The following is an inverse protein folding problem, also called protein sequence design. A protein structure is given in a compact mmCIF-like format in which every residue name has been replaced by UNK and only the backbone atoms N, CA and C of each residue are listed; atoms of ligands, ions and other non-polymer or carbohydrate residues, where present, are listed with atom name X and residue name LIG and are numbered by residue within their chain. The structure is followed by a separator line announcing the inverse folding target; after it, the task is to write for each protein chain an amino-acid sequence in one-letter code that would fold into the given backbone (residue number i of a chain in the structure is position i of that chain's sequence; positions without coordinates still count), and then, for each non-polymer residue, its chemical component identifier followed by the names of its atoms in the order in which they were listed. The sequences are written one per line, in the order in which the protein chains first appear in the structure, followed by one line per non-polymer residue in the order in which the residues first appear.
data_IF_330073304178
#
_entry.id   IF_330073304178
#
_cell.length_a   1.000
_cell.length_b   1.000
_cell.length_c   1.000
_cell.angle_alpha   90.00
_cell.angle_beta   90.00
_cell.angle_gamma   90.00
#
_symmetry.space_group_name_H-M   'P 1'
#
loop_
_entity.id
_entity.type
_entity.pdbx_description
1 polymer ?
#
# COMPACT_ATOMS: atom_id res chain seq x y z
N UNK A 1 64.37 -32.81 -26.74
CA UNK A 1 63.34 -33.30 -27.26
C UNK A 1 62.46 -33.04 -25.85
N UNK A 2 61.52 -32.46 -24.95
CA UNK A 2 60.72 -32.30 -23.94
C UNK A 2 59.43 -32.15 -24.18
N UNK A 3 58.75 -33.06 -23.58
CA UNK A 3 57.32 -32.81 -23.84
C UNK A 3 56.54 -31.39 -23.18
N UNK A 4 55.33 -30.80 -23.71
CA UNK A 4 55.25 -30.25 -23.29
C UNK A 4 53.55 -30.64 -22.72
N UNK A 5 53.53 -30.18 -21.20
CA UNK A 5 52.18 -30.18 -20.34
C UNK A 5 51.20 -28.60 -20.41
N UNK A 6 50.13 -28.60 -21.03
CA UNK A 6 49.46 -27.51 -20.96
C UNK A 6 48.69 -27.53 -19.71
N UNK A 7 48.97 -26.56 -18.80
CA UNK A 7 47.83 -26.86 -17.68
C UNK A 7 46.75 -25.41 -18.39
N UNK A 8 45.70 -25.50 -18.27
CA UNK A 8 44.38 -24.85 -18.51
C UNK A 8 44.12 -24.76 -17.26
N UNK A 9 43.98 -23.13 -17.02
CA UNK A 9 43.21 -22.22 -15.95
C UNK A 9 42.02 -21.76 -16.32
N UNK A 10 40.61 -22.21 -15.92
CA UNK A 10 39.69 -21.60 -15.38
C UNK A 10 39.97 -20.50 -14.85
N UNK A 11 39.88 -19.07 -15.38
CA UNK A 11 39.36 -17.56 -14.76
C UNK A 11 38.13 -17.47 -14.42
N UNK A 12 37.59 -17.62 -13.48
CA UNK A 12 36.20 -17.65 -12.45
C UNK A 12 36.34 -15.43 -12.91
N UNK A 13 35.63 -14.84 -13.32
CA UNK A 13 35.76 -13.71 -13.14
C UNK A 13 34.75 -13.44 -12.31
N UNK A 14 35.68 -12.84 -10.68
CA UNK A 14 34.94 -12.11 -9.61
C UNK A 14 35.09 -10.49 -10.26
N UNK A 15 33.49 -9.67 -10.15
CA UNK A 15 33.91 -8.36 -10.66
C UNK A 15 34.46 -7.71 -9.53
N UNK A 16 35.22 -6.73 -9.35
CA UNK A 16 35.84 -5.97 -8.34
C UNK A 16 35.01 -4.97 -8.21
N UNK A 17 34.29 -4.94 -6.62
CA UNK A 17 33.40 -3.91 -6.32
C UNK A 17 34.56 -3.16 -5.99
N UNK A 18 33.98 -1.82 -6.66
CA UNK A 18 34.40 -0.80 -6.38
C UNK A 18 34.31 0.11 -4.93
N UNK A 19 35.17 0.99 -3.85
CA UNK A 19 34.45 1.76 -3.21
C UNK A 19 33.48 2.71 -4.21
N UNK A 20 33.60 3.51 -5.30
CA UNK A 20 32.75 3.98 -5.46
C UNK A 20 31.42 3.26 -6.05
N UNK A 21 31.13 2.21 -5.93
CA UNK A 21 30.32 1.23 -6.25
C UNK A 21 29.46 1.38 -4.50
N UNK A 22 30.53 0.87 -3.76
CA UNK A 22 29.75 0.86 -2.49
C UNK A 22 29.24 1.57 -1.76
N UNK A 23 29.52 3.45 -1.97
CA UNK A 23 29.62 4.34 -1.67
C UNK A 23 28.28 4.88 -2.30
N UNK A 24 28.16 4.62 -3.70
CA UNK A 24 26.47 4.79 -4.30
C UNK A 24 25.69 3.48 -3.50
N UNK A 25 26.01 2.50 -3.95
CA UNK A 25 24.85 1.45 -2.63
C UNK A 25 24.60 2.21 -1.70
N UNK A 26 25.64 2.78 -0.48
CA UNK A 26 25.73 3.03 0.76
C UNK A 26 24.83 4.49 0.74
N UNK A 27 25.08 5.87 -0.47
CA UNK A 27 24.65 6.74 -0.45
C UNK A 27 22.93 6.44 -0.67
N UNK A 28 22.86 5.46 -1.79
CA UNK A 28 21.24 5.48 -2.08
C UNK A 28 20.99 4.91 -0.93
N UNK A 29 21.11 3.62 -0.08
CA UNK A 29 20.09 3.40 1.05
C UNK A 29 20.11 3.94 1.87
N UNK A 30 21.09 5.10 2.52
CA UNK A 30 20.84 6.10 3.27
C UNK A 30 19.81 7.33 3.00
N UNK A 31 19.90 7.41 1.81
CA UNK A 31 18.98 8.05 1.16
C UNK A 31 17.38 7.65 1.22
N UNK A 32 17.20 6.65 0.67
CA UNK A 32 15.96 5.48 0.90
C UNK A 32 15.72 4.95 2.66
N UNK A 33 16.64 5.19 3.30
CA UNK A 33 16.32 5.07 4.64
C UNK A 33 15.65 6.29 5.09
N UNK A 34 16.86 7.59 4.97
CA UNK A 34 15.78 8.85 5.16
C UNK A 34 14.63 9.45 4.40
N UNK A 35 14.25 8.86 3.32
CA UNK A 35 12.85 8.50 2.64
C UNK A 35 11.89 8.00 3.08
N UNK A 36 12.60 6.70 3.68
CA UNK A 36 11.22 5.36 4.27
C UNK A 36 11.01 5.83 5.43
N UNK A 37 11.83 6.40 6.47
CA UNK A 37 10.98 7.22 7.97
C UNK A 37 9.32 7.68 7.81
N UNK A 38 8.46 7.62 7.48
CA UNK A 38 7.37 8.43 7.44
C UNK A 38 7.53 9.61 7.86
N UNK A 39 6.99 10.73 7.94
CA UNK A 39 7.06 11.84 8.40
C UNK A 39 6.08 11.53 9.81
N UNK A 40 6.90 11.14 10.95
CA UNK A 40 6.03 11.27 12.49
C UNK A 40 5.85 12.51 12.96
N UNK A 41 4.36 12.96 13.18
CA UNK A 41 3.92 14.16 13.37
C UNK A 41 3.55 13.97 14.70
N UNK A 42 3.84 14.65 15.66
CA UNK A 42 3.17 15.15 17.09
C UNK A 42 1.90 15.83 16.95
N UNK A 43 0.92 15.28 17.12
CA UNK A 43 -0.38 16.38 17.39
C UNK A 43 -0.35 17.55 17.97
N UNK A 44 -0.84 18.26 17.48
CA UNK A 44 -0.81 20.33 17.82
C UNK A 44 -1.31 19.87 19.34
N UNK A 45 -1.92 19.19 19.81
CA UNK A 45 -2.86 19.63 20.78
C UNK A 45 -3.05 18.40 21.92
N UNK A 46 -1.75 17.41 21.86
CA UNK A 46 -1.44 16.28 22.85
C UNK A 46 -0.19 16.06 22.81
N UNK A 47 0.36 16.62 24.01
CA UNK A 47 2.05 16.41 24.76
C UNK A 47 3.32 16.40 24.05
N UNK A 48 3.94 17.73 24.16
CA UNK A 48 4.97 17.66 22.90
C UNK A 48 6.32 16.86 22.96
N UNK A 49 6.03 15.62 22.57
CA UNK A 49 7.09 14.40 22.93
C UNK A 49 7.46 14.12 21.32
N UNK A 50 8.23 13.57 20.92
CA UNK A 50 9.14 12.71 19.93
C UNK A 50 8.29 11.45 19.92
N UNK A 51 8.12 11.13 18.80
CA UNK A 51 7.74 9.82 18.15
C UNK A 51 8.16 8.53 18.75
N UNK A 52 7.67 7.76 19.68
CA UNK A 52 8.34 6.49 20.40
C UNK A 52 9.41 6.04 19.80
N UNK A 53 10.56 5.68 20.24
CA UNK A 53 11.59 5.14 19.74
C UNK A 53 11.19 3.78 19.07
N UNK A 54 10.29 3.07 19.68
CA UNK A 54 9.94 1.51 18.87
C UNK A 54 9.22 2.19 17.08
N UNK A 55 8.78 2.94 16.74
CA UNK A 55 8.37 3.28 15.42
C UNK A 55 9.54 3.71 14.61
N UNK A 56 10.74 3.65 15.03
CA UNK A 56 12.11 3.67 14.15
C UNK A 56 12.61 2.25 13.88
N UNK A 57 12.55 1.67 14.69
CA UNK A 57 12.88 -0.35 14.56
C UNK A 57 11.85 -0.46 13.93
N UNK A 58 10.78 -0.23 13.90
CA UNK A 58 9.48 -1.49 13.14
C UNK A 58 9.83 -0.42 11.35
N UNK A 59 9.96 0.87 11.54
CA UNK A 59 10.18 1.30 10.00
C UNK A 59 11.14 0.41 9.52
N UNK A 60 12.14 0.37 10.04
CA UNK A 60 13.60 -0.46 9.30
C UNK A 60 13.01 -2.00 9.04
N UNK A 61 12.10 -2.67 9.77
CA UNK A 61 11.65 -3.78 9.51
C UNK A 61 10.98 -4.16 8.37
N UNK A 62 9.88 -3.26 8.54
CA UNK A 62 9.04 -3.44 7.07
C UNK A 62 9.64 -2.49 6.32
N UNK A 63 10.11 -1.63 6.16
CA UNK A 63 11.02 -1.00 4.61
C UNK A 63 11.69 -2.77 3.99
N UNK A 64 12.23 -3.71 5.00
CA UNK A 64 12.94 -4.28 4.71
C UNK A 64 12.24 -5.55 4.12
N UNK A 65 11.16 -5.52 4.75
CA UNK A 65 10.23 -6.17 3.87
C UNK A 65 9.60 -6.39 2.60
N UNK A 66 9.19 -4.96 2.56
CA UNK A 66 8.72 -4.52 1.12
C UNK A 66 9.70 -4.09 0.29
N UNK A 67 11.04 -3.77 0.03
CA UNK A 67 11.66 -3.82 -0.70
C UNK A 67 12.34 -4.81 -1.45
N UNK A 68 12.13 -4.89 -2.94
CA UNK A 68 12.62 -5.96 -3.85
C UNK A 68 14.11 -5.92 -4.30
N UNK A 69 14.57 -7.04 -4.27
CA UNK A 69 15.91 -6.90 -4.76
C UNK A 69 16.38 -6.02 -6.07
N UNK A 70 14.88 -5.66 -6.61
CA UNK A 70 15.17 -4.83 -8.28
C UNK A 70 14.85 -3.55 -7.75
N UNK A 71 15.16 -2.92 -6.07
CA UNK A 71 14.61 -1.79 -5.59
C UNK A 71 13.38 -1.41 -5.66
N UNK A 72 12.38 -2.01 -6.41
CA UNK A 72 10.96 -1.54 -6.36
C UNK A 72 10.47 -2.17 -5.21
N UNK A 73 9.02 -1.90 -4.83
CA UNK A 73 8.11 -2.61 -4.12
C UNK A 73 7.95 -3.73 -4.53
N UNK A 74 7.70 -4.77 -3.50
CA UNK A 74 7.38 -6.08 -3.55
C UNK A 74 5.85 -6.33 -3.05
N UNK A 75 5.41 -7.61 -3.80
CA UNK A 75 4.24 -7.50 -3.18
C UNK A 75 3.33 -7.48 -1.56
N UNK A 76 4.28 -7.71 -0.34
CA UNK A 76 4.13 -7.55 0.63
C UNK A 76 3.71 -6.00 1.15
N UNK A 77 4.91 -5.24 0.26
CA UNK A 77 4.56 -3.75 0.26
C UNK A 77 3.33 -3.38 -0.26
N UNK A 78 2.95 -3.82 -1.71
CA UNK A 78 1.68 -3.75 -2.21
C UNK A 78 0.39 -4.26 -1.47
N UNK A 79 0.34 -5.25 -0.33
CA UNK A 79 -0.60 -5.84 0.10
C UNK A 79 -0.73 -5.25 1.51
N UNK A 80 0.28 -4.14 2.18
CA UNK A 80 0.19 -3.09 3.31
C UNK A 80 -0.62 -2.18 3.06
N UNK A 81 -0.32 -1.49 1.62
CA UNK A 81 -1.04 -0.44 1.20
C UNK A 81 -2.44 -0.82 1.37
N UNK A 82 -3.09 -1.87 0.48
CA UNK A 82 -4.43 -2.51 0.19
C UNK A 82 -4.82 -2.32 2.03
N UNK A 83 -3.78 -3.37 2.53
CA UNK A 83 -4.47 -3.87 3.80
C UNK A 83 -5.30 -2.15 4.45
N UNK A 84 -4.60 -1.47 4.51
CA UNK A 84 -4.96 0.22 5.45
C UNK A 84 -6.10 0.81 4.80
N UNK A 85 -5.94 0.29 3.28
CA UNK A 85 -7.70 0.69 2.46
C UNK A 85 -8.50 0.21 3.05
N UNK A 86 -8.38 -1.60 3.36
CA UNK A 86 -9.67 -2.18 3.84
C UNK A 86 -9.59 -2.73 5.14
N UNK A 87 -9.02 -2.12 6.13
CA UNK A 87 -9.16 -1.85 7.47
C UNK A 87 -10.38 -0.38 7.66
N UNK A 88 -9.43 0.78 7.07
CA UNK A 88 -9.78 2.10 7.21
C UNK A 88 -11.46 2.14 6.44
N UNK A 89 -11.12 1.44 5.07
CA UNK A 89 -12.38 2.45 4.20
C UNK A 89 -13.80 1.93 4.05
N UNK A 90 -14.11 0.98 5.42
CA UNK A 90 -15.27 0.12 6.06
C UNK A 90 -16.24 1.73 6.41
N UNK A 91 -15.30 2.77 7.30
CA UNK A 91 -15.97 3.79 7.58
C UNK A 91 -16.86 4.83 6.41
N UNK A 92 -18.00 4.80 7.49
CA UNK A 92 -18.49 6.28 6.90
C UNK A 92 -19.28 7.55 7.96
N UNK A 93 -19.81 8.07 7.47
CA UNK A 93 -20.03 9.34 8.24
C UNK A 93 -21.04 8.78 9.29
N UNK A 94 -22.19 7.69 8.66
CA UNK A 94 -23.28 6.87 9.55
C UNK A 94 -22.66 6.58 10.88
N UNK A 95 -21.69 6.74 11.13
CA UNK A 95 -21.07 5.57 12.28
C UNK A 95 -19.76 6.32 13.33
N UNK A 96 -19.93 7.69 13.10
CA UNK A 96 -19.46 9.16 13.55
C UNK A 96 -17.89 8.14 13.98
N UNK A 97 -17.52 8.15 15.44
CA UNK A 97 -16.13 7.99 16.09
C UNK A 97 -15.62 6.86 16.30
N UNK A 98 -16.58 5.57 15.74
CA UNK A 98 -16.43 4.61 15.73
C UNK A 98 -15.98 3.41 14.24
N UNK A 99 -15.52 3.30 14.26
CA UNK A 99 -14.48 2.37 13.11
C UNK A 99 -13.80 2.98 12.07
N UNK A 100 -13.59 2.28 11.36
CA UNK A 100 -12.07 2.76 10.28
C UNK A 100 -10.82 2.28 10.37
N UNK A 101 -10.09 3.22 10.77
CA UNK A 101 -8.65 2.63 11.37
C UNK A 101 -8.25 2.41 12.70
N UNK A 102 -8.95 1.36 12.61
CA UNK A 102 -8.73 1.06 14.04
C UNK A 102 -8.09 -0.58 14.27
N UNK A 103 -8.00 -0.94 13.46
CA UNK A 103 -7.47 -2.37 13.50
C UNK A 103 -8.25 -3.52 13.06
N UNK A 104 -9.26 -3.64 13.37
CA UNK A 104 -10.55 -4.76 13.85
C UNK A 104 -10.24 -5.93 12.18
N UNK A 105 -9.92 -5.19 11.05
CA UNK A 105 -9.46 -6.39 9.79
C UNK A 105 -8.74 -7.22 10.58
N UNK A 106 -7.43 -7.55 11.38
CA UNK A 106 -6.51 -7.94 11.84
C UNK A 106 -7.09 -8.51 13.32
N UNK A 107 -7.32 -7.71 13.46
CA UNK A 107 -7.64 -8.10 15.36
C UNK A 107 -8.99 -9.40 15.82
N UNK A 108 -9.63 -9.05 14.46
CA UNK A 108 -10.73 -10.29 14.64
C UNK A 108 -10.28 -11.41 13.59
N UNK A 109 -9.28 -11.49 13.22
CA UNK A 109 -8.75 -13.13 12.64
C UNK A 109 -9.15 -14.35 13.24
N UNK A 110 -8.84 -14.36 14.54
CA UNK A 110 -9.09 -15.73 15.41
C UNK A 110 -10.71 -15.27 16.33
N UNK A 111 -11.64 -14.31 16.20
CA UNK A 111 -12.25 -13.93 16.84
C UNK A 111 -13.79 -14.77 15.77
N UNK A 112 -14.21 -15.44 17.10
CA UNK A 112 -16.10 -16.05 16.94
C UNK A 112 -16.48 -14.93 16.87
N UNK A 113 -16.58 -14.08 16.39
CA UNK A 113 -17.59 -12.30 16.66
C UNK A 113 -19.36 -13.13 15.82
N UNK A 114 -19.85 -12.42 16.19
CA UNK A 114 -21.11 -12.56 15.57
C UNK A 114 -22.06 -11.02 14.85
N UNK A 115 -21.92 -11.04 14.05
CA UNK A 115 -22.24 -9.90 13.20
C UNK A 115 -24.34 -10.17 12.74
N UNK A 116 -24.91 -9.29 13.45
CA UNK A 116 -26.56 -10.00 13.50
C UNK A 116 -26.87 -11.83 13.58
N UNK A 117 -25.88 -11.99 15.07
CA UNK A 117 -26.04 -13.76 15.03
C UNK A 117 -25.46 -14.30 14.16
N UNK A 118 -24.55 -14.26 12.98
CA UNK A 118 -23.90 -14.76 11.93
C UNK A 118 -22.17 -14.96 12.42
N UNK A 119 -21.56 -16.04 12.78
CA UNK A 119 -20.05 -15.68 12.37
C UNK A 119 -19.52 -14.67 11.73
N UNK A 120 -18.63 -13.87 12.31
CA UNK A 120 -18.39 -13.13 11.50
C UNK A 120 -16.45 -12.57 11.81
N UNK A 121 -16.00 -13.13 10.17
CA UNK A 121 -14.15 -12.96 10.44
C UNK A 121 -14.43 -11.90 9.43
N UNK A 122 -14.07 -10.82 9.62
CA UNK A 122 -14.15 -9.77 8.85
C UNK A 122 -12.86 -10.03 7.35
N UNK A 123 -11.54 -10.59 8.07
CA UNK A 123 -10.32 -11.01 6.94
C UNK A 123 -10.96 -11.81 6.41
N UNK A 124 -11.53 -12.65 6.42
CA UNK A 124 -12.54 -14.18 5.85
C UNK A 124 -13.51 -13.44 4.57
N UNK A 125 -14.22 -12.38 5.01
CA UNK A 125 -14.88 -11.93 3.85
C UNK A 125 -14.63 -11.28 2.28
N UNK A 126 -15.17 -12.06 1.40
CA UNK A 126 -14.76 -11.88 -0.22
C UNK A 126 -13.71 -10.63 -0.57
N UNK A 127 -14.41 -9.60 -0.31
CA UNK A 127 -13.47 -8.09 -0.41
C UNK A 127 -12.64 -8.19 0.13
N UNK A 128 -12.25 -9.04 0.94
CA UNK A 128 -10.80 -9.23 1.90
C UNK A 128 -9.38 -10.10 1.55
N UNK A 129 -10.33 -11.15 0.46
CA UNK A 129 -9.38 -12.17 0.22
C UNK A 129 -7.88 -11.33 -0.31
N UNK A 130 -6.71 -12.24 -0.37
CA UNK A 130 -5.84 -12.40 -0.68
C UNK A 130 -4.57 -10.93 0.76
N UNK A 131 -5.28 -10.45 1.46
CA UNK A 131 -4.91 -10.12 3.23
C UNK A 131 -4.53 -11.19 3.77
N UNK A 132 -4.55 -12.40 4.34
CA UNK A 132 -4.05 -13.26 5.00
C UNK A 132 -2.52 -12.75 5.51
N UNK A 133 -1.70 -12.95 4.43
CA UNK A 133 -0.78 -13.14 4.67
C UNK A 133 -0.34 -12.03 5.12
N UNK A 134 -0.53 -10.56 4.91
CA UNK A 134 -0.03 -9.83 4.85
C UNK A 134 -0.14 -9.35 6.65
N UNK A 135 -1.22 -9.29 6.94
CA UNK A 135 -1.64 -9.79 8.00
C UNK A 135 -0.96 -10.27 9.50
N UNK A 136 -1.03 -11.56 9.05
CA UNK A 136 0.07 -12.69 9.64
C UNK A 136 1.58 -11.70 10.31
N UNK A 137 1.87 -11.41 9.00
CA UNK A 137 3.35 -10.36 9.06
C UNK A 137 3.31 -9.25 9.75
N UNK A 138 2.00 -8.68 9.89
CA UNK A 138 1.78 -7.67 10.84
C UNK A 138 1.62 -8.25 12.38
N UNK A 139 0.83 -9.25 12.48
CA UNK A 139 0.56 -9.94 13.59
C UNK A 139 2.06 -10.17 14.29
N UNK A 140 3.28 -10.66 13.84
CA UNK A 140 4.35 -11.09 14.15
C UNK A 140 5.08 -9.58 14.83
N UNK A 141 4.81 -8.76 13.99
CA UNK A 141 5.44 -7.49 14.28
C UNK A 141 4.80 -6.93 15.56
N UNK A 142 3.59 -6.94 15.77
CA UNK A 142 2.53 -6.27 16.62
C UNK A 142 2.81 -7.64 18.30
N UNK A 143 3.65 -9.09 18.12
CA UNK A 143 3.47 -9.84 18.66
C UNK A 143 5.64 -9.40 19.66
N UNK A 144 6.13 -9.06 18.87
CA UNK A 144 7.17 -8.26 19.01
C UNK A 144 7.75 -7.18 19.53
N UNK A 145 5.90 -6.32 19.29
CA UNK A 145 5.98 -4.70 20.29
C UNK A 145 5.07 -4.65 20.83
N UNK A 146 4.35 -5.21 21.79
CA UNK A 146 3.18 -5.46 22.54
C UNK A 146 2.72 -3.87 23.19
N UNK A 147 3.45 -3.03 23.11
CA UNK A 147 3.18 -1.74 23.43
C UNK A 147 2.14 -0.60 22.08
N UNK A 148 2.80 -1.24 21.23
CA UNK A 148 1.28 -0.63 19.97
C UNK A 148 0.34 -1.36 19.91
N UNK A 149 -0.62 0.00 19.14
CA UNK A 149 -1.88 -1.16 18.59
C UNK A 149 -1.47 -1.69 16.97
N UNK A 150 -2.67 -2.57 16.73
CA UNK A 150 -2.52 -3.07 15.22
C UNK A 150 -3.03 -2.09 14.78
N UNK A 151 -4.37 -1.21 15.09
CA UNK A 151 -4.66 -0.31 14.40
C UNK A 151 -3.56 1.02 13.86
N UNK A 152 -2.48 1.07 14.86
CA UNK A 152 -1.09 2.27 14.23
C UNK A 152 -0.78 1.52 13.62
N UNK A 153 -0.23 0.16 13.80
CA UNK A 153 0.90 -0.84 12.91
C UNK A 153 0.19 -0.68 11.53
N UNK A 154 -0.77 -0.88 10.98
CA UNK A 154 -1.59 -1.02 10.01
C UNK A 154 -1.75 0.82 8.72
N UNK A 155 -1.62 1.36 9.75
CA UNK A 155 -1.80 2.60 9.17
C UNK A 155 -0.32 2.95 9.21
N UNK A 156 0.35 2.89 9.95
CA UNK A 156 2.05 2.85 9.76
C UNK A 156 2.84 2.43 8.75
N UNK A 157 2.41 1.07 8.91
CA UNK A 157 2.88 0.05 7.42
C UNK A 157 2.40 0.17 6.35
N UNK A 158 1.48 0.65 5.85
CA UNK A 158 0.89 1.21 4.50
C UNK A 158 1.86 2.49 4.23
N UNK A 159 1.78 3.30 5.23
CA UNK A 159 2.92 4.67 5.03
C UNK A 159 4.49 4.12 4.91
N UNK A 160 4.76 3.71 4.99
CA UNK A 160 6.23 2.73 5.18
C UNK A 160 6.45 1.82 3.75
N UNK A 161 5.08 1.16 3.52
CA UNK A 161 5.30 0.52 1.87
C UNK A 161 5.12 1.72 1.46
N UNK A 162 4.38 2.98 0.94
CA UNK A 162 4.52 3.82 0.08
C UNK A 162 5.32 4.39 -0.58
N UNK A 163 6.12 4.80 0.71
CA UNK A 163 7.77 5.12 0.83
C UNK A 163 8.31 4.73 0.04
N UNK A 164 8.57 3.54 0.35
CA UNK A 164 9.59 2.14 -0.05
C UNK A 164 9.29 1.96 -1.64
N UNK A 165 8.55 1.87 -2.24
CA UNK A 165 7.92 1.97 -3.70
C UNK A 165 8.66 3.57 -4.01
N UNK A 166 9.65 3.20 -5.50
CA UNK A 166 10.27 4.40 -6.30
C UNK A 166 9.05 5.29 -6.46
N UNK A 167 9.25 6.78 -6.14
CA UNK A 167 8.23 7.93 -6.58
C UNK A 167 7.72 7.86 -5.49
N UNK A 168 7.28 7.22 -4.52
CA UNK A 168 6.30 7.35 -3.35
C UNK A 168 6.55 8.59 -2.44
N UNK A 169 5.29 9.05 -2.24
CA UNK A 169 5.55 10.55 -1.20
C UNK A 169 5.91 10.08 0.38
N UNK A 170 5.93 10.62 1.07
CA UNK A 170 6.46 10.40 2.67
C UNK A 170 4.68 10.82 2.90
N UNK A 171 4.52 9.99 3.59
CA UNK A 171 2.86 10.22 4.21
C UNK A 171 3.13 10.67 5.56
N UNK A 172 2.23 11.62 5.60
CA UNK A 172 2.27 11.71 7.11
C UNK A 172 1.17 10.75 7.88
N UNK A 173 2.34 10.22 9.60
CA UNK A 173 1.38 9.13 10.14
C UNK A 173 1.39 9.51 11.53
N UNK A 174 0.41 9.54 12.21
CA UNK A 174 0.25 10.03 13.43
C UNK A 174 -0.71 8.53 14.24
N UNK A 175 0.01 8.07 15.67
CA UNK A 175 0.00 7.41 16.38
C UNK A 175 -0.99 7.61 17.70
N UNK A 176 -1.40 6.77 18.38
CA UNK A 176 -2.40 6.62 19.18
C UNK A 176 -3.55 6.48 18.90
N UNK A 177 -4.02 5.47 18.35
CA UNK A 177 -4.92 4.67 17.45
C UNK A 177 -5.76 3.32 18.85
N UNK A 178 -6.86 3.29 19.15
CA UNK A 178 -7.37 2.18 19.80
C UNK A 178 -7.69 1.30 18.98
N UNK A 179 -7.31 -0.08 19.07
CA UNK A 179 -8.05 -1.32 18.59
C UNK A 179 -9.61 -1.73 18.82
N UNK A 180 -9.96 -2.04 17.73
CA UNK A 180 -11.10 -2.89 17.94
C UNK A 180 -10.58 -3.86 17.66
N UNK A 181 -11.88 -4.73 18.66
CA UNK A 181 -11.86 -6.29 18.31
C UNK A 181 -13.51 -6.65 17.97
N UNK A 182 -13.99 -5.24 17.30
CA UNK A 182 -15.43 -5.91 16.65
C UNK A 182 -15.32 -5.56 15.04
N UNK A 183 -15.63 -6.80 14.33
CA UNK A 183 -16.05 -6.44 12.92
C UNK A 183 -16.49 -5.45 12.27
N UNK A 184 -15.47 -4.94 11.01
CA UNK A 184 -16.16 -3.58 10.82
C UNK A 184 -17.38 -3.75 10.22
N UNK A 185 -18.32 -2.93 9.95
CA UNK A 185 -19.72 -3.48 9.30
C UNK A 185 -19.11 -4.05 7.54
N UNK A 186 -20.63 -4.55 7.47
CA UNK A 186 -20.06 -5.13 5.77
C UNK A 186 -20.83 -4.53 4.67
N UNK A 187 -20.33 -4.60 3.26
CA UNK A 187 -20.61 -3.44 2.70
C UNK A 187 -20.06 -1.98 2.89
N UNK A 188 -19.46 -1.84 3.67
CA UNK A 188 -18.15 -0.60 3.66
C UNK A 188 -17.54 -0.22 2.30
N UNK A 189 -16.93 -1.27 1.56
CA UNK A 189 -15.95 -1.46 0.84
C UNK A 189 -16.43 -1.05 -0.48
N UNK A 190 -15.61 -0.82 -1.59
CA UNK A 190 -16.27 -0.52 -3.08
C UNK A 190 -15.82 -1.32 -3.74
N UNK A 191 -17.24 -2.29 -4.71
CA UNK A 191 -16.98 -3.17 -5.85
C UNK A 191 -16.00 -3.25 -6.82
N UNK A 192 -15.68 -4.12 -7.10
CA UNK A 192 -14.77 -3.87 -8.39
C UNK A 192 -15.57 -3.71 -9.81
N UNK A 193 -16.57 -3.94 -9.65
CA UNK A 193 -17.57 -4.20 -10.93
C UNK A 193 -18.69 -2.82 -10.76
N UNK A 194 -18.59 -2.35 -9.63
CA UNK A 194 -19.57 -1.13 -9.35
C UNK A 194 -19.79 0.02 -10.32
N UNK A 195 -20.84 0.87 -10.41
CA UNK A 195 -21.15 1.89 -11.09
C UNK A 195 -19.98 2.96 -10.85
N UNK A 196 -19.62 3.70 -11.55
CA UNK A 196 -19.08 5.35 -11.12
C UNK A 196 -19.48 6.07 -10.01
N UNK A 197 -21.15 5.84 -10.04
CA UNK A 197 -21.64 6.75 -9.78
C UNK A 197 -22.24 6.23 -7.95
N UNK A 198 -21.87 4.27 -8.13
CA UNK A 198 -22.08 4.25 -6.74
C UNK A 198 -21.08 3.95 -6.15
N UNK A 199 -19.89 4.24 -6.73
CA UNK A 199 -18.47 3.98 -5.82
C UNK A 199 -18.04 5.81 -5.71
N UNK A 200 -18.68 6.60 -6.17
CA UNK A 200 -18.65 8.14 -6.21
C UNK A 200 -19.11 8.10 -5.06
N UNK A 201 -20.67 8.01 -4.54
CA UNK A 201 -21.70 8.04 -3.67
C UNK A 201 -21.07 7.61 -2.30
N UNK A 202 -20.11 6.25 -2.86
CA UNK A 202 -19.83 5.61 -1.29
C UNK A 202 -18.61 6.27 -0.83
N UNK A 203 -17.71 6.66 -1.97
CA UNK A 203 -16.87 8.05 -1.28
C UNK A 203 -16.83 9.46 -0.81
N UNK A 204 -18.09 9.77 -0.87
CA UNK A 204 -18.39 11.11 -0.83
C UNK A 204 -19.28 10.72 0.74
N UNK A 205 -19.61 9.55 1.18
CA UNK A 205 -20.35 9.26 2.25
C UNK A 205 -19.10 9.55 3.45
N UNK A 206 -17.79 9.02 3.02
CA UNK A 206 -17.04 8.75 3.54
C UNK A 206 -16.38 10.52 3.52
N UNK A 207 -16.63 11.37 3.22
CA UNK A 207 -15.97 13.16 2.73
C UNK A 207 -15.03 13.19 2.10
N UNK A 208 -15.02 12.18 1.25
CA UNK A 208 -14.11 12.31 0.39
C UNK A 208 -14.93 13.27 -1.01
N UNK A 209 -13.90 13.93 -1.52
CA UNK A 209 -13.93 14.74 -3.08
C UNK A 209 -13.92 13.65 -4.08
N UNK A 210 -14.34 13.91 -5.31
CA UNK A 210 -13.93 13.81 -6.48
C UNK A 210 -12.48 13.42 -7.04
N UNK A 211 -11.80 14.59 -6.50
CA UNK A 211 -10.11 15.31 -6.38
C UNK A 211 -10.08 13.75 -5.70
N UNK A 212 -10.37 13.57 -4.37
CA UNK A 212 -9.65 12.67 -3.21
C UNK A 212 -9.78 11.38 -3.69
N UNK A 213 -11.05 11.02 -4.30
CA UNK A 213 -10.99 9.62 -4.99
C UNK A 213 -10.10 9.26 -5.91
N UNK A 214 -9.70 10.41 -6.89
CA UNK A 214 -8.91 10.04 -8.00
C UNK A 214 -7.82 10.26 -7.65
N UNK A 215 -7.18 11.10 -6.53
CA UNK A 215 -5.76 10.96 -6.29
C UNK A 215 -5.50 9.39 -5.50
N UNK A 216 -6.61 9.14 -4.87
CA UNK A 216 -6.50 7.69 -3.71
C UNK A 216 -6.66 6.33 -4.93
N UNK A 217 -7.36 6.45 -5.82
CA UNK A 217 -6.94 5.60 -7.14
C UNK A 217 -5.70 5.25 -7.80
N UNK A 218 -5.08 6.00 -7.79
CA UNK A 218 -3.05 6.12 -8.24
C UNK A 218 -2.85 5.53 -7.05
N UNK A 219 -3.04 4.88 -6.27
CA UNK A 219 -2.45 3.54 -5.47
C UNK A 219 -2.21 2.35 -5.96
N UNK A 220 -3.62 2.39 -7.14
CA UNK A 220 -3.08 0.95 -8.03
C UNK A 220 -2.34 1.15 -9.15
N UNK A 221 -1.45 2.55 -8.84
CA UNK A 221 0.18 2.40 -9.72
C UNK A 221 1.02 1.51 -9.38
N UNK A 222 0.73 0.63 -8.02
CA UNK A 222 1.05 -0.40 -7.15
C UNK A 222 0.54 -1.52 -6.84
N UNK A 223 -0.86 -2.17 -7.67
CA UNK A 223 -1.65 -3.09 -7.68
C UNK A 223 -1.19 -4.02 -8.79
N UNK A 224 -1.45 -5.34 -8.58
CA UNK A 224 -1.67 -6.19 -9.01
C UNK A 224 -3.11 -7.20 -8.97
N UNK A 225 -4.18 -7.48 -9.94
CA UNK A 225 -5.62 -8.35 -9.89
C UNK A 225 -5.15 -9.95 -9.73
N UNK A 226 -6.13 -10.60 -9.46
CA UNK A 226 -6.15 -11.79 -8.98
C UNK A 226 -7.30 -12.72 -9.05
N UNK A 227 -7.72 -12.44 -10.64
CA UNK A 227 -8.74 -12.81 -10.93
C UNK A 227 -10.27 -12.45 -10.81
N UNK A 228 -10.16 -11.26 -10.95
CA UNK A 228 -11.58 -9.95 -10.65
C UNK A 228 -12.03 -10.08 -12.08
N UNK A 229 -11.54 -10.43 -13.22
CA UNK A 229 -12.39 -10.43 -14.15
C UNK A 229 -11.52 -11.54 -15.24
N UNK A 230 -12.19 -12.33 -16.23
CA UNK A 230 -11.16 -13.31 -16.80
C UNK A 230 -10.53 -13.04 -17.74
N UNK A 231 -10.35 -12.24 -17.96
CA UNK A 231 -8.68 -11.51 -18.51
C UNK A 231 -7.77 -10.66 -17.30
N UNK A 232 -8.18 -11.11 -16.36
CA UNK A 232 -6.85 -10.88 -15.11
C UNK A 232 -6.71 -11.84 -14.39
N UNK A 233 -5.52 -12.71 -15.05
CA UNK A 233 -5.09 -14.01 -13.82
C UNK A 233 -4.32 -13.22 -12.74
N UNK A 234 -4.20 -14.03 -11.17
CA UNK A 234 -3.08 -13.96 -10.89
C UNK A 234 -1.85 -12.77 -10.87
N UNK A 235 -1.39 -11.95 -10.12
CA UNK A 235 -0.51 -11.04 -10.64
C UNK A 235 -0.32 -9.92 -11.82
N UNK A 236 -1.58 -9.97 -12.17
CA UNK A 236 -1.80 -8.99 -13.93
C UNK A 236 -1.67 -7.74 -13.20
N UNK A 237 -0.85 -6.66 -13.58
CA UNK A 237 -0.94 -5.26 -13.04
C UNK A 237 -1.61 -4.36 -13.74
N UNK A 238 -1.76 -3.63 -12.98
CA UNK A 238 -3.55 -2.50 -13.42
C UNK A 238 -2.40 -1.17 -14.35
N UNK A 239 -0.95 -1.39 -14.38
CA UNK A 239 -0.30 -0.35 -15.13
C UNK A 239 1.07 -1.04 -15.54
N UNK A 240 1.94 -0.62 -16.44
CA UNK A 240 2.61 -0.69 -17.02
C UNK A 240 4.45 -0.75 -16.51
N UNK A 241 3.97 0.08 -14.72
CA UNK A 241 5.23 0.03 -13.69
C UNK A 241 4.83 -0.30 -12.34
N UNK A 242 4.33 -1.30 -12.73
CA UNK A 242 3.73 -1.90 -10.88
C UNK A 242 4.42 -1.88 -9.97
N UNK A 243 5.65 -1.93 -9.83
CA UNK A 243 7.08 -1.69 -8.56
C UNK A 243 6.97 -0.28 -8.81
N UNK A 244 7.09 0.82 -9.09
CA UNK A 244 6.74 2.35 -8.93
C UNK A 244 5.42 3.20 -8.64
N UNK A 245 5.86 4.22 -7.68
CA UNK A 245 5.03 5.07 -7.38
C UNK A 245 4.64 5.90 -8.31
N UNK A 246 4.13 5.84 -9.60
CA UNK A 246 3.76 6.69 -10.40
C UNK A 246 2.19 7.45 -10.91
N UNK A 247 1.97 7.67 -12.04
CA UNK A 247 1.25 8.46 -12.78
C UNK A 247 0.83 7.66 -13.88
N UNK A 248 1.81 6.42 -14.48
CA UNK A 248 1.10 5.89 -15.24
C UNK A 248 0.07 5.42 -15.47
N UNK A 249 -0.07 4.97 -14.29
CA UNK A 249 -2.00 4.13 -14.21
C UNK A 249 -2.74 5.47 -14.42
N UNK A 250 -2.68 6.66 -14.29
CA UNK A 250 -3.62 7.19 -15.04
C UNK A 250 -3.98 7.28 -16.71
N UNK A 251 -2.64 7.12 -17.08
CA UNK A 251 -2.94 6.85 -18.62
C UNK A 251 -3.13 5.32 -19.24
N UNK A 252 -2.53 4.78 -18.40
CA UNK A 252 -2.27 3.36 -18.99
C UNK A 252 -3.93 2.98 -18.32
N UNK A 253 -5.18 3.26 -17.62
CA UNK A 253 -6.07 2.68 -17.32
C UNK A 253 -7.20 3.55 -18.43
N UNK A 254 -6.56 4.44 -19.44
CA UNK A 254 -7.58 5.15 -20.23
C UNK A 254 -6.74 4.53 -22.02
N UNK A 255 -5.98 3.73 -21.70
CA UNK A 255 -4.78 3.21 -23.27
C UNK A 255 -4.07 1.88 -22.41
N UNK A 256 -4.44 1.05 -21.86
CA UNK A 256 -3.70 -0.28 -21.29
C UNK A 256 -2.73 -0.84 -22.49
N UNK A 257 -1.56 -1.08 -22.18
CA UNK A 257 -0.17 -1.46 -23.11
C UNK A 257 -0.75 -3.16 -22.54
N UNK A 258 -0.26 -3.79 -23.59
CA UNK A 258 -0.16 -4.96 -23.88
C UNK A 258 0.49 -5.77 -22.24
N UNK A 259 -0.55 -6.57 -21.58
CA UNK A 259 -0.12 -7.23 -20.09
C UNK A 259 -0.78 -6.76 -19.45
N UNK A 260 -1.87 -5.13 -19.56
CA UNK A 260 -2.35 -4.34 -18.33
C UNK A 260 -3.46 -4.59 -18.55
N UNK A 261 -4.20 -4.85 -16.84
CA UNK A 261 -5.46 -4.95 -17.14
C UNK A 261 -6.18 -4.21 -16.26
N UNK A 262 -6.63 -2.81 -16.03
CA UNK A 262 -6.97 -1.76 -15.38
C UNK A 262 -8.65 -2.70 -14.96
N UNK A 263 -8.56 -2.33 -13.35
CA UNK A 263 -10.27 -2.98 -13.25
C UNK A 263 -11.40 -2.13 -14.03
N UNK A 264 -12.24 -3.16 -13.86
CA UNK A 264 -13.88 -2.59 -14.50
C UNK A 264 -14.28 -0.93 -13.87
N UNK A 265 -14.32 -1.05 -12.32
CA UNK A 265 -14.36 0.00 -11.76
C UNK A 265 -13.47 1.52 -11.49
N UNK A 266 -12.09 1.43 -12.30
CA UNK A 266 -11.23 2.01 -12.55
C UNK A 266 -11.73 3.08 -13.98
N UNK A 267 -11.82 2.06 -15.16
CA UNK A 267 -12.40 2.69 -16.31
C UNK A 267 -13.77 3.08 -16.47
N UNK A 268 -14.58 2.61 -15.32
CA UNK A 268 -16.43 3.63 -14.96
C UNK A 268 -15.43 4.49 -14.13
N UNK A 269 -14.84 4.45 -13.37
CA UNK A 269 -14.59 6.35 -12.89
C UNK A 269 -13.98 7.42 -13.26
N UNK A 270 -12.54 6.89 -14.38
CA UNK A 270 -11.77 7.42 -15.63
C UNK A 270 -13.08 8.07 -16.42
N UNK A 271 -14.06 7.34 -16.87
CA UNK A 271 -15.24 8.24 -17.57
C UNK A 271 -16.17 8.67 -16.92
N UNK A 272 -16.24 8.65 -15.93
CA UNK A 272 -17.09 9.65 -14.89
C UNK A 272 -17.06 10.93 -15.25
N UNK A 273 -17.93 12.25 -15.08
CA UNK A 273 -18.24 13.44 -15.71
C UNK A 273 -17.36 14.15 -14.93
N UNK A 274 -17.12 13.82 -13.54
CA UNK A 274 -16.77 14.69 -12.30
C UNK A 274 -15.73 14.13 -11.94
N UNK A 275 -15.49 12.63 -11.54
CA UNK A 275 -14.40 12.15 -11.23
C UNK A 275 -13.15 12.06 -12.15
N UNK A 276 -13.75 11.56 -13.54
CA UNK A 276 -13.15 11.69 -14.39
C UNK A 276 -11.86 12.71 -14.88
N UNK A 277 -12.64 13.85 -14.71
CA UNK A 277 -11.73 14.94 -14.73
C UNK A 277 -10.93 15.19 -14.05
N UNK A 278 -10.74 14.60 -12.54
CA UNK A 278 -9.89 15.02 -11.45
C UNK A 278 -8.74 14.14 -12.10
N UNK A 279 -9.45 12.62 -12.35
CA UNK A 279 -8.16 11.83 -13.07
C UNK A 279 -7.22 12.07 -14.18
N UNK A 280 -8.23 12.74 -15.12
CA UNK A 280 -7.15 12.90 -15.64
C UNK A 280 -6.53 13.82 -16.05
N UNK A 281 -6.96 14.79 -14.71
CA UNK A 281 -5.86 16.18 -13.93
C UNK A 281 -4.27 15.29 -14.08
N UNK A 282 -4.32 13.84 -13.62
CA UNK A 282 -2.87 13.21 -12.87
C UNK A 282 -2.12 13.13 -13.79
N UNK A 283 -2.66 12.65 -15.24
CA UNK A 283 -1.71 11.95 -16.58
C UNK A 283 -0.55 13.30 -16.34
N UNK A 284 0.81 12.38 -16.91
CA UNK A 284 2.13 13.26 -16.33
C UNK A 284 2.14 14.36 -15.05
N UNK A 285 1.55 14.20 -14.80
CA UNK A 285 1.85 15.04 -12.90
C UNK A 285 2.24 14.52 -11.48
N UNK A 286 2.98 14.08 -11.37
CA UNK A 286 3.55 13.48 -10.31
C UNK A 286 3.66 14.26 -9.01
N UNK A 287 3.93 15.34 -9.50
CA UNK A 287 4.05 16.11 -7.85
C UNK A 287 2.91 16.51 -7.36
N UNK A 288 1.75 16.99 -8.90
CA UNK A 288 -0.07 17.41 -7.94
C UNK A 288 -0.14 15.70 -7.90
N UNK A 289 0.02 15.26 -8.14
CA UNK A 289 -0.85 13.65 -7.80
C UNK A 289 -0.28 13.45 -6.47
N UNK A 290 1.11 13.30 -6.26
CA UNK A 290 1.66 12.92 -4.81
C UNK A 290 1.39 14.12 -4.04
N UNK A 291 1.29 15.49 -4.18
CA UNK A 291 0.53 16.28 -3.06
C UNK A 291 -0.79 16.02 -3.03
N UNK A 292 -1.86 15.99 -3.74
CA UNK A 292 -3.19 15.71 -3.69
C UNK A 292 -3.37 13.90 -2.75
N UNK A 293 -2.65 13.37 -3.25
CA UNK A 293 -2.65 11.84 -2.65
C UNK A 293 -2.63 12.02 -1.67
N UNK A 294 -1.44 12.67 -0.59
CA UNK A 294 -1.00 12.68 0.63
C UNK A 294 -2.05 13.30 1.36
N UNK A 295 -2.66 14.29 1.16
CA UNK A 295 -4.05 14.86 1.58
C UNK A 295 -5.24 14.26 1.22
N UNK A 296 -5.92 13.40 0.22
CA UNK A 296 -6.95 12.62 1.20
C UNK A 296 -6.28 11.38 1.54
#
# INVERSE_FOLDING_TARGET
MRLDIALLFLAAGVNAVTLADVSAYANDVVSVIKRAMPALAVRKDGGGGSCPAVWSTIAVKLKGMYLGSDGQCNDDARAAIRLAFHDCGTWDSSQGATGGCDGSLVNTINLATSTNGIPDRELSRGENAFLTDISLKLIDVKNANPSITMADLISFSAAVAIVTCPGGPQIQTFVGRKDSFTPAKPNGLPDVHASANNLFALFEAKGFSAKDLAALLGAHSTSKGFGQTADMPSGTPQDGTPGVWDVKYYQDTLTPPAGVVPFPSDRNLAAHPVVGKEFSGFINRQSKWAGDFKNA
#
